data_IF_499866159993
#
_entry.id   IF_499866159993
#
_cell.length_a   1.000
_cell.length_b   1.000
_cell.length_c   1.000
_cell.angle_alpha   90.00
_cell.angle_beta   90.00
_cell.angle_gamma   90.00
#
_symmetry.space_group_name_H-M   'P 1'
#
loop_
_entity.id
_entity.type
_entity.pdbx_description
1 polymer ?
#
# COMPACT_ATOMS: atom_id res chain seq x y z
N UNK A 1 -8.51 -2.29 -19.02
CA UNK A 1 -8.12 -2.42 -18.16
C UNK A 1 -7.93 -1.12 -17.99
N UNK A 2 -8.41 -1.31 -17.04
CA UNK A 2 -8.41 0.37 -16.00
C UNK A 2 -6.62 0.25 -15.71
N UNK A 3 -6.33 1.44 -14.88
CA UNK A 3 -4.78 1.72 -14.63
C UNK A 3 -5.09 0.69 -13.04
N UNK A 4 -6.37 1.03 -12.55
CA UNK A 4 -6.39 0.08 -10.70
C UNK A 4 -6.64 -1.55 -11.21
N UNK A 5 -6.87 -1.76 -12.35
CA UNK A 5 -7.46 -3.47 -12.93
C UNK A 5 -5.90 -3.66 -12.75
N UNK A 6 -4.91 -2.84 -13.30
CA UNK A 6 -3.69 -3.42 -14.04
C UNK A 6 -2.65 -3.52 -12.37
N UNK A 7 -2.85 -2.49 -11.53
CA UNK A 7 -2.49 -2.28 -10.19
C UNK A 7 -3.11 -3.51 -9.01
N UNK A 8 -4.05 -3.87 -9.60
CA UNK A 8 -5.00 -4.56 -8.39
C UNK A 8 -4.99 -5.76 -8.91
N UNK A 9 -4.48 -6.51 -10.33
CA UNK A 9 -3.82 -7.90 -10.40
C UNK A 9 -2.56 -8.70 -9.98
N UNK A 10 -2.25 -7.39 -9.52
CA UNK A 10 -0.59 -7.85 -8.75
C UNK A 10 -0.82 -8.34 -7.60
N UNK A 11 -1.00 -9.67 -7.25
CA UNK A 11 -0.96 -10.33 -5.56
C UNK A 11 0.35 -9.52 -4.94
N UNK A 12 -0.04 -9.14 -3.76
CA UNK A 12 0.77 -8.81 -2.66
C UNK A 12 0.14 -8.94 -1.14
N UNK A 13 0.88 -9.42 -0.35
CA UNK A 13 0.63 -9.83 0.89
C UNK A 13 1.06 -8.36 1.97
N UNK A 14 0.54 -8.45 3.05
CA UNK A 14 0.74 -7.83 4.43
C UNK A 14 2.44 -7.27 4.48
N UNK A 15 3.02 -8.40 4.05
CA UNK A 15 4.23 -8.52 4.23
C UNK A 15 5.28 -8.02 3.32
N UNK A 16 4.55 -7.64 2.22
CA UNK A 16 5.24 -6.72 0.86
C UNK A 16 5.22 -5.39 1.08
N UNK A 17 3.89 -5.66 1.61
CA UNK A 17 3.45 -3.57 2.05
C UNK A 17 4.28 -2.91 2.97
N UNK A 18 4.37 -3.96 4.00
CA UNK A 18 5.91 -4.02 4.93
C UNK A 18 6.84 -4.02 4.37
N UNK A 19 7.54 -4.68 4.10
CA UNK A 19 8.70 -4.10 3.46
C UNK A 19 9.00 -3.38 2.29
N UNK A 20 8.02 -2.96 1.53
CA UNK A 20 7.84 -1.84 1.07
C UNK A 20 7.75 -0.48 1.52
N UNK A 21 7.37 -0.23 2.78
CA UNK A 21 7.12 0.61 3.79
C UNK A 21 8.30 0.93 4.18
N UNK A 22 9.00 -0.10 5.31
CA UNK A 22 10.43 -0.05 5.40
C UNK A 22 11.65 0.35 4.87
N UNK A 23 11.57 -0.26 3.29
CA UNK A 23 12.38 0.27 2.17
C UNK A 23 12.17 1.51 1.77
N UNK A 24 10.85 2.44 1.67
CA UNK A 24 11.13 3.72 1.55
C UNK A 24 11.80 4.38 2.80
N UNK A 25 11.10 4.14 3.96
CA UNK A 25 11.68 4.55 5.22
C UNK A 25 13.20 4.78 5.38
N UNK A 26 13.79 3.82 4.85
CA UNK A 26 15.36 3.62 4.73
C UNK A 26 15.80 5.00 3.79
N UNK A 27 15.16 5.35 2.98
CA UNK A 27 15.75 6.19 2.19
C UNK A 27 16.05 7.31 2.93
N UNK A 28 17.46 8.37 2.67
CA UNK A 28 17.82 9.82 3.24
C UNK A 28 16.81 10.17 2.96
N UNK A 29 16.35 11.64 4.35
CA UNK A 29 15.24 12.09 4.84
C UNK A 29 14.63 13.22 3.13
N UNK A 30 16.41 14.07 2.27
CA UNK A 30 15.43 14.21 1.51
C UNK A 30 15.47 13.60 0.07
N UNK A 31 15.32 12.28 -0.26
CA UNK A 31 14.96 11.60 -0.70
C UNK A 31 13.58 10.72 -0.73
N UNK A 32 13.02 10.85 0.82
CA UNK A 32 11.80 10.43 1.47
C UNK A 32 10.63 10.79 0.10
N UNK A 33 10.83 11.98 -0.04
CA UNK A 33 9.33 12.61 -0.67
C UNK A 33 9.98 13.16 -2.09
N UNK A 34 10.33 12.05 -2.79
CA UNK A 34 11.34 12.08 -4.03
C UNK A 34 10.48 10.99 -4.91
N UNK A 35 9.43 11.23 -5.41
CA UNK A 35 8.56 10.20 -5.82
C UNK A 35 9.84 8.94 -6.58
N UNK A 36 10.59 9.80 -7.72
CA UNK A 36 11.51 8.70 -8.73
C UNK A 36 12.33 8.00 -7.71
N UNK A 37 13.07 8.24 -6.15
CA UNK A 37 14.03 7.12 -5.43
C UNK A 37 13.03 6.43 -4.53
N UNK A 38 11.73 6.47 -4.28
CA UNK A 38 10.89 5.84 -3.92
C UNK A 38 10.55 4.69 -4.95
N UNK A 39 10.23 5.16 -6.38
CA UNK A 39 10.02 3.78 -7.41
C UNK A 39 11.31 3.12 -7.97
N UNK A 40 12.16 3.82 -7.88
CA UNK A 40 13.48 2.88 -7.78
C UNK A 40 14.30 1.94 -6.53
N UNK A 41 14.15 2.49 -5.18
CA UNK A 41 13.32 1.59 -4.14
C UNK A 41 12.73 0.69 -4.10
N UNK A 42 11.15 0.91 -4.70
CA UNK A 42 10.31 -0.20 -4.88
C UNK A 42 10.80 -1.02 -5.73
N UNK A 43 11.44 -0.68 -6.56
CA UNK A 43 11.54 -2.03 -7.80
C UNK A 43 12.53 -2.78 -7.67
N UNK A 44 13.88 -1.95 -6.76
CA UNK A 44 14.84 -2.90 -6.21
C UNK A 44 14.16 -3.91 -5.08
N UNK A 45 13.41 -3.50 -4.16
CA UNK A 45 12.82 -4.28 -3.26
C UNK A 45 11.68 -4.99 -4.18
N UNK A 46 11.21 -5.27 -4.71
CA UNK A 46 10.56 -5.89 -5.71
C UNK A 46 10.84 -6.96 -6.76
N UNK A 47 12.12 -6.52 -7.40
CA UNK A 47 13.19 -7.46 -7.74
C UNK A 47 13.62 -8.57 -6.97
N UNK A 48 14.44 -7.79 -5.19
CA UNK A 48 14.35 -8.79 -4.17
C UNK A 48 13.27 -9.66 -3.50
N UNK A 49 12.29 -9.36 -3.99
CA UNK A 49 10.84 -10.51 -3.50
C UNK A 49 10.96 -11.38 -4.38
N UNK A 50 11.36 -10.79 -5.28
CA UNK A 50 10.35 -12.38 -6.27
C UNK A 50 9.26 -11.85 -6.67
N UNK A 51 8.75 -10.95 -6.78
CA UNK A 51 7.44 -10.62 -7.53
C UNK A 51 7.89 -10.44 -8.95
N UNK A 52 7.04 -10.81 -9.75
CA UNK A 52 6.54 -11.35 -11.13
C UNK A 52 6.41 -9.86 -11.66
N UNK A 53 7.18 -9.62 -12.91
CA UNK A 53 6.92 -8.21 -13.21
C UNK A 53 7.84 -7.08 -12.55
N UNK A 54 8.82 -6.54 -12.12
CA UNK A 54 9.28 -6.00 -11.16
C UNK A 54 8.96 -4.68 -11.34
N UNK A 55 8.58 -4.07 -12.36
CA UNK A 55 7.65 -2.68 -13.13
C UNK A 55 6.38 -2.56 -12.60
N UNK A 56 5.74 -3.44 -12.83
CA UNK A 56 4.01 -3.40 -12.37
C UNK A 56 3.65 -3.94 -10.86
N UNK A 57 4.69 -4.66 -10.08
CA UNK A 57 4.93 -4.54 -9.25
C UNK A 57 5.59 -3.52 -7.85
N UNK A 58 6.16 -3.21 -8.80
CA UNK A 58 6.95 -1.65 -8.28
C UNK A 58 5.75 -0.40 -7.78
N UNK A 59 5.05 -0.27 -9.32
CA UNK A 59 4.07 0.59 -9.42
C UNK A 59 2.63 -0.20 -8.38
N UNK A 60 2.51 -0.92 -8.41
CA UNK A 60 1.42 -2.12 -7.35
C UNK A 60 1.72 -1.34 -5.58
N UNK A 61 3.01 -1.77 -5.20
CA UNK A 61 3.49 -1.30 -4.08
C UNK A 61 3.46 0.13 -3.75
N UNK A 62 3.77 0.98 -4.53
CA UNK A 62 3.79 2.83 -4.23
C UNK A 62 2.35 2.95 -4.65
N UNK A 63 1.24 2.67 -4.95
CA UNK A 63 0.19 2.82 -5.33
C UNK A 63 -0.31 2.87 -3.89
N UNK A 64 -0.25 1.49 -3.36
CA UNK A 64 -0.79 1.08 -2.18
C UNK A 64 -0.30 1.44 -0.12
N UNK A 65 0.85 1.49 -0.85
CA UNK A 65 1.77 2.36 0.38
C UNK A 65 1.06 4.01 0.42
N UNK A 66 0.95 4.96 -0.65
CA UNK A 66 0.72 5.78 -1.14
C UNK A 66 -1.08 5.52 -0.64
N UNK A 67 -1.89 4.94 -1.23
CA UNK A 67 -3.27 5.20 -0.65
C UNK A 67 -3.74 5.07 0.52
N UNK A 68 -2.67 4.31 0.93
CA UNK A 68 -2.58 3.81 2.93
C UNK A 68 -2.37 5.17 3.79
N UNK A 69 -1.10 6.03 3.17
CA UNK A 69 -0.57 7.16 4.02
C UNK A 69 -1.60 7.93 3.65
N UNK A 70 -2.31 8.05 2.68
CA UNK A 70 -3.72 9.29 2.46
C UNK A 70 -4.66 8.69 3.27
N UNK A 71 -4.82 7.67 3.47
CA UNK A 71 -5.92 6.90 4.09
C UNK A 71 -5.92 7.34 5.60
N UNK A 72 -4.83 6.25 6.21
CA UNK A 72 -4.16 6.58 7.64
C UNK A 72 -4.20 8.25 7.77
N UNK A 73 -3.84 9.09 7.32
CA UNK A 73 -3.73 10.77 7.86
C UNK A 73 -5.11 11.21 7.84
N UNK A 74 -6.31 10.64 6.74
CA UNK A 74 -7.84 11.27 6.85
C UNK A 74 -8.72 10.38 7.77
N UNK A 75 -8.30 9.38 8.15
CA UNK A 75 -9.02 8.42 8.61
C UNK A 75 -8.63 7.44 10.15
N UNK A 76 -7.60 7.67 10.15
CA UNK A 76 -6.90 6.91 11.35
C UNK A 76 -5.94 7.44 11.96
N UNK A 77 -6.07 9.09 12.10
CA UNK A 77 -4.86 9.94 12.83
C UNK A 77 -4.41 9.82 13.88
N UNK A 78 -4.98 9.14 14.62
CA UNK A 78 -4.71 8.83 16.37
C UNK A 78 -4.41 7.17 16.60
N UNK A 79 -4.11 6.98 15.23
CA UNK A 79 -3.60 4.92 14.83
C UNK A 79 -4.96 4.23 15.98
N UNK A 80 -5.90 4.15 16.03
CA UNK A 80 -6.71 3.18 16.75
C UNK A 80 -7.02 2.37 16.27
N UNK A 81 -6.63 1.96 14.97
CA UNK A 81 -6.52 0.52 14.20
C UNK A 81 -5.00 -0.21 14.63
N UNK A 82 -5.11 -0.89 14.55
CA UNK A 82 -4.31 -1.98 14.43
C UNK A 82 -3.53 -2.03 13.72
N UNK A 83 -2.13 -2.03 13.56
CA UNK A 83 -1.15 -1.84 12.58
C UNK A 83 -1.31 -3.34 11.42
N UNK A 84 -1.50 -4.92 11.94
CA UNK A 84 -1.45 -5.64 11.62
C UNK A 84 -3.03 -5.67 10.64
N UNK A 85 -4.03 -5.27 10.94
CA UNK A 85 -5.27 -5.37 10.19
C UNK A 85 -5.26 -4.21 9.59
N UNK A 86 -4.53 -3.02 9.34
CA UNK A 86 -4.52 -2.31 8.39
C UNK A 86 -3.60 -2.61 7.31
N UNK A 87 -2.47 -3.55 7.50
CA UNK A 87 -1.54 -3.67 6.39
C UNK A 87 -2.52 -4.97 6.12
N UNK A 88 -3.05 -5.94 6.55
CA UNK A 88 -3.71 -7.15 6.12
C UNK A 88 -4.76 -6.61 5.02
N UNK A 89 -5.56 -5.42 5.47
CA UNK A 89 -6.68 -4.82 4.38
C UNK A 89 -5.75 -3.86 3.46
N UNK A 90 -5.02 -3.88 3.24
CA UNK A 90 -4.71 -2.70 2.18
C UNK A 90 -3.61 -3.72 1.15
N UNK A 91 -3.65 -5.07 1.77
CA UNK A 91 -3.11 -6.14 0.45
C UNK A 91 -4.25 -6.38 -0.03
N UNK A 92 -5.10 -6.78 0.41
CA UNK A 92 -7.11 -7.28 0.01
C UNK A 92 -8.14 -6.06 -0.61
N UNK A 93 -7.58 -5.19 0.00
CA UNK A 93 -8.70 -4.34 -0.68
C UNK A 93 -8.50 -4.15 -1.85
N UNK A 94 -9.02 -3.61 -2.80
CA UNK A 94 -9.00 -3.16 -4.30
C UNK A 94 -8.52 -1.47 -4.36
N UNK A 95 -8.03 -1.22 -5.21
CA UNK A 95 -7.46 0.35 -5.36
C UNK A 95 -8.53 0.86 -6.14
N UNK A 96 -9.21 2.04 -6.00
CA UNK A 96 -10.27 2.62 -6.96
C UNK A 96 -9.86 4.25 -7.24
N UNK A 97 -10.23 4.53 -8.29
CA UNK A 97 -9.79 6.09 -8.94
C UNK A 97 -10.88 7.04 -7.65
N UNK A 98 -9.93 8.14 -7.29
CA UNK A 98 -10.53 8.31 -6.24
C UNK A 98 -10.82 10.01 -7.00
N UNK A 99 -10.95 10.71 -5.97
CA UNK A 99 -11.37 12.81 -6.18
C UNK A 99 -9.88 12.84 -6.60
N UNK A 100 -9.16 12.71 -5.84
CA UNK A 100 -7.49 13.26 -5.67
C UNK A 100 -6.15 12.23 -5.73
N UNK A 101 -7.12 11.33 -6.90
CA UNK A 101 -5.95 10.32 -7.78
C UNK A 101 -6.15 8.91 -6.92
N UNK A 102 -5.50 7.66 -7.30
CA UNK A 102 -5.55 6.39 -6.60
C UNK A 102 -5.60 6.09 -5.55
N UNK A 103 -6.49 5.77 -5.07
CA UNK A 103 -6.93 5.65 -3.25
C UNK A 103 -7.75 3.95 -2.91
N UNK A 104 -8.35 4.07 -1.48
CA UNK A 104 -9.28 3.09 -1.38
C UNK A 104 -9.61 4.12 -0.65
N UNK A 105 -11.48 3.01 -1.21
CA UNK A 105 -12.67 3.66 -0.66
C UNK A 105 -13.02 3.75 0.79
N UNK A 106 -12.84 5.09 1.30
CA UNK A 106 -12.49 5.27 2.50
C UNK A 106 -14.01 4.34 3.26
N UNK A 107 -14.99 4.31 3.12
CA UNK A 107 -16.17 3.78 4.20
C UNK A 107 -15.96 2.04 4.14
N UNK A 108 -15.69 1.52 3.29
CA UNK A 108 -15.39 -0.25 2.67
C UNK A 108 -13.88 -0.24 2.83
N UNK A 109 -13.11 0.33 3.29
CA UNK A 109 -11.42 0.07 3.34
C UNK A 109 -12.12 0.07 5.16
N UNK A 110 -12.30 1.02 5.58
CA UNK A 110 -12.56 1.41 7.21
C UNK A 110 -13.42 -0.47 7.72
N UNK A 111 -14.61 -0.85 6.73
CA UNK A 111 -15.34 -1.70 7.21
C UNK A 111 -14.44 -3.10 7.28
N UNK A 112 -13.50 -3.11 6.09
CA UNK A 112 -12.75 -3.94 6.63
C UNK A 112 -11.49 -4.09 7.55
N UNK A 113 -10.55 -3.49 7.29
CA UNK A 113 -10.20 -3.09 8.37
C UNK A 113 -10.95 -3.48 10.14
N UNK A 114 -11.60 -2.94 10.42
CA UNK A 114 -12.66 -3.53 11.51
C UNK A 114 -12.83 -5.08 11.49
N UNK A 115 -13.37 -5.61 10.47
CA UNK A 115 -13.78 -6.66 10.43
C UNK A 115 -12.48 -7.59 10.80
N UNK A 116 -10.78 -7.24 9.86
CA UNK A 116 -9.98 -8.08 10.25
C UNK A 116 -9.80 -8.22 11.92
N UNK A 117 -9.67 -7.24 12.60
CA UNK A 117 -9.44 -6.74 13.86
C UNK A 117 -10.47 -7.63 14.84
N UNK A 118 -11.44 -7.77 14.62
CA UNK A 118 -12.48 -8.95 14.95
C UNK A 118 -12.56 -10.48 15.03
N UNK A 119 -11.22 -10.85 13.91
CA UNK A 119 -11.28 -12.06 13.66
C UNK A 119 -10.45 -12.66 15.07
N UNK A 120 -11.08 -14.21 15.55
CA UNK A 120 -10.16 -14.70 16.41
C UNK A 120 -9.17 -15.72 15.59
N UNK A 121 -7.77 -15.25 16.43
CA UNK A 121 -6.61 -15.77 15.58
C UNK A 121 -6.36 -16.86 15.81
#
# INVERSE_FOLDING_TARGET
MSATDQLNSVALSAAHLEGAMRTVAQLPMHARDNPMAQALALQAYAEHAGLVDDALASAALHARISALAKWTAAHDPERQSTAEAVMEAAARFGLTEEADGIGFEPDRFQELVLFIEELPW
#
